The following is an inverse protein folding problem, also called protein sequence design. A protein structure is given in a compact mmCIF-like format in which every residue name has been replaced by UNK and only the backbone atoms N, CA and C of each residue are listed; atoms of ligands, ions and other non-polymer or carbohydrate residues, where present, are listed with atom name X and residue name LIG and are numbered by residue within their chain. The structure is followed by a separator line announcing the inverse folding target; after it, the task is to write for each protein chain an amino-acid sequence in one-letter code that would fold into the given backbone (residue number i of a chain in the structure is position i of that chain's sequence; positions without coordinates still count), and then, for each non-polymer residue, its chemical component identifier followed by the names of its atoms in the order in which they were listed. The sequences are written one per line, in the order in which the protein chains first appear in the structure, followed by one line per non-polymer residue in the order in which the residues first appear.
data_IF_663137764742
#
_entry.id   IF_663137764742
#
_cell.length_a   1.000
_cell.length_b   1.000
_cell.length_c   1.000
_cell.angle_alpha   90.00
_cell.angle_beta   90.00
_cell.angle_gamma   90.00
#
_symmetry.space_group_name_H-M   'P 1'
#
loop_
_entity.id
_entity.type
_entity.pdbx_description
1 polymer ?
#
# COMPACT_ATOMS: atom_id res chain seq x y z
N UNK A 1 2.13 4.39 -12.35
CA UNK A 1 1.26 5.16 -10.78
C UNK A 1 2.26 4.33 -9.33
N UNK A 2 2.11 5.02 -8.43
CA UNK A 2 3.38 4.54 -7.63
C UNK A 2 2.67 3.80 -6.00
N UNK A 3 1.96 3.03 -6.52
CA UNK A 3 1.56 2.17 -4.62
C UNK A 3 2.76 1.27 -4.26
N UNK A 4 2.84 1.35 -3.00
CA UNK A 4 3.27 0.56 -2.35
C UNK A 4 2.63 -0.97 -2.20
N UNK A 5 3.45 -2.10 -1.98
CA UNK A 5 2.74 -3.47 -2.08
C UNK A 5 2.05 -3.50 -0.76
N UNK A 6 2.45 -3.20 0.34
CA UNK A 6 2.07 -3.30 1.32
C UNK A 6 0.68 -2.76 1.76
N UNK A 7 0.65 -0.92 0.82
CA UNK A 7 -0.91 -0.68 0.71
C UNK A 7 -1.79 -1.22 -0.16
N UNK A 8 -1.18 -1.76 -1.35
CA UNK A 8 -2.07 -3.10 -1.91
C UNK A 8 -2.47 -4.25 -1.49
N UNK A 9 -1.75 -5.03 -0.63
CA UNK A 9 -1.98 -5.96 -0.64
C UNK A 9 -3.11 -5.74 0.79
N UNK A 10 -2.73 -4.47 1.89
CA UNK A 10 -4.27 -4.01 3.00
C UNK A 10 -5.55 -3.84 2.09
N UNK A 11 -5.66 -3.13 1.24
CA UNK A 11 -6.68 -2.40 0.50
C UNK A 11 -7.39 -3.92 -0.61
N UNK A 12 -6.64 -4.80 -0.53
CA UNK A 12 -7.51 -6.07 -1.82
C UNK A 12 -7.73 -6.81 -0.32
N UNK A 13 -7.33 -6.57 0.50
CA UNK A 13 -7.74 -7.65 1.80
C UNK A 13 -8.96 -6.95 2.16
N UNK A 14 -8.93 -6.00 2.29
CA UNK A 14 -10.12 -5.51 2.87
C UNK A 14 -11.28 -5.56 1.45
N UNK A 15 -11.11 -5.99 0.61
CA UNK A 15 -12.22 -5.30 -0.85
C UNK A 15 -12.89 -7.24 -0.19
N UNK A 16 -14.03 -6.99 0.09
CA UNK A 16 -14.84 -8.44 0.37
C UNK A 16 -14.38 -9.16 1.47
N UNK A 17 -13.37 -8.83 2.61
CA UNK A 17 -12.99 -9.17 3.76
C UNK A 17 -13.36 -7.78 4.96
N UNK A 18 -13.99 -8.30 6.08
CA UNK A 18 -14.01 -6.84 6.90
C UNK A 18 -13.93 -7.58 8.47
N UNK A 19 -12.53 -6.94 9.13
CA UNK A 19 -12.12 -7.15 9.96
C UNK A 19 -13.19 -7.00 11.61
N UNK A 20 -12.70 -7.76 12.50
CA UNK A 20 -13.88 -7.85 13.91
C UNK A 20 -14.13 -6.56 14.29
N UNK A 21 -13.02 -5.54 14.46
CA UNK A 21 -13.12 -3.82 14.68
C UNK A 21 -13.17 -3.48 13.56
N UNK A 22 -12.62 -2.27 13.77
CA UNK A 22 -12.98 -1.12 12.77
C UNK A 22 -11.35 -0.64 12.30
N UNK A 23 -10.68 -1.79 12.60
CA UNK A 23 -9.27 -1.43 11.74
C UNK A 23 -8.96 -1.64 10.42
N UNK A 24 -8.58 -0.81 9.69
CA UNK A 24 -8.36 -0.51 8.85
C UNK A 24 -6.97 -0.62 8.07
N UNK A 25 -5.82 -0.31 8.56
CA UNK A 25 -4.63 -0.61 8.00
C UNK A 25 -3.92 -1.48 9.10
N UNK A 26 -3.67 -2.74 8.11
CA UNK A 26 -2.56 -3.87 8.99
C UNK A 26 -1.60 -3.96 8.24
N UNK A 27 -0.41 -4.62 8.84
CA UNK A 27 0.84 -4.93 8.04
C UNK A 27 0.13 -6.60 7.81
N UNK A 28 1.21 -7.19 7.03
CA UNK A 28 0.91 -8.50 6.30
C UNK A 28 0.93 -9.82 7.60
N UNK A 29 1.62 -8.98 8.72
CA UNK A 29 1.78 -10.07 9.65
C UNK A 29 0.29 -9.88 10.14
N UNK A 30 0.12 -8.73 10.85
CA UNK A 30 -1.20 -8.75 11.28
C UNK A 30 -2.85 -9.19 10.38
N UNK A 31 -2.46 -8.80 8.59
CA UNK A 31 -3.89 -9.73 8.29
C UNK A 31 -3.71 -11.39 8.52
N UNK A 32 -2.35 -12.11 8.61
CA UNK A 32 -2.33 -13.36 9.08
C UNK A 32 -2.74 -13.68 10.06
N UNK A 33 -2.90 -12.63 11.05
CA UNK A 33 -3.53 -13.35 12.44
C UNK A 33 -5.02 -12.81 12.42
N UNK A 34 -5.53 -11.99 11.93
CA UNK A 34 -7.10 -11.28 11.84
C UNK A 34 -7.71 -11.81 10.65
N UNK A 35 -7.13 -12.33 9.80
CA UNK A 35 -8.33 -12.97 8.63
C UNK A 35 -8.69 -14.09 9.08
N UNK A 36 -9.74 -14.27 8.65
CA UNK A 36 -10.85 -15.55 8.77
C UNK A 36 -11.74 -15.56 7.28
N UNK A 37 -11.90 -16.42 6.87
CA UNK A 37 -12.76 -16.80 5.74
C UNK A 37 -14.33 -16.67 5.96
N UNK A 38 -14.70 -16.60 7.52
CA UNK A 38 -16.13 -17.21 7.71
C UNK A 38 -16.75 -15.16 7.20
N UNK A 39 -15.61 -13.67 7.53
CA UNK A 39 -15.81 -12.78 7.41
C UNK A 39 -15.69 -12.26 6.15
N UNK A 40 -15.49 -13.04 5.02
CA UNK A 40 -15.76 -13.15 3.87
C UNK A 40 -17.15 -12.76 3.09
N UNK A 41 -17.34 -11.40 2.79
CA UNK A 41 -18.93 -11.45 2.27
C UNK A 41 -18.91 -11.79 0.75
N UNK A 42 -20.27 -12.53 0.65
CA UNK A 42 -20.96 -12.96 -0.41
C UNK A 42 -21.45 -11.82 -1.36
N UNK A 43 -21.37 -10.48 -1.07
CA UNK A 43 -21.51 -9.75 -1.84
C UNK A 43 -20.04 -9.20 -2.95
N UNK A 44 -20.33 -8.95 -4.25
CA UNK A 44 -18.78 -8.87 -4.37
C UNK A 44 -18.26 -7.51 -4.21
N UNK A 45 -16.76 -7.05 -3.56
CA UNK A 45 -16.23 -6.42 -2.99
C UNK A 45 -15.96 -5.06 -4.37
N UNK A 46 -16.39 -3.97 -3.86
CA UNK A 46 -16.32 -2.44 -4.73
C UNK A 46 -15.03 -2.07 -4.76
N UNK A 47 -14.03 -2.27 -5.88
CA UNK A 47 -12.72 -1.11 -5.99
C UNK A 47 -12.93 0.41 -5.63
N UNK A 48 -12.94 0.96 -4.78
CA UNK A 48 -12.39 2.57 -4.50
C UNK A 48 -11.43 3.17 -4.26
N UNK A 49 -11.07 3.72 -5.45
CA UNK A 49 -9.67 4.68 -5.85
C UNK A 49 -9.15 5.47 -4.57
N UNK A 50 -9.79 6.18 -4.10
CA UNK A 50 -9.80 6.84 -3.03
C UNK A 50 -9.51 6.36 -2.07
N UNK A 51 -9.73 5.53 -1.43
CA UNK A 51 -9.60 4.50 -0.37
C UNK A 51 -8.52 4.06 -0.61
N UNK A 52 -7.92 3.28 -1.77
CA UNK A 52 -6.92 2.68 -2.19
C UNK A 52 -5.59 3.65 -2.03
N UNK A 53 -5.91 4.83 -2.46
CA UNK A 53 -5.18 6.31 -2.13
C UNK A 53 -4.77 6.60 -0.72
N UNK A 54 -5.86 6.78 -0.09
CA UNK A 54 -5.41 7.30 1.45
C UNK A 54 -4.87 5.68 2.25
N UNK A 55 -5.10 4.48 2.01
CA UNK A 55 -4.37 3.30 3.00
C UNK A 55 -2.72 3.58 2.42
N UNK A 56 -2.78 3.69 0.86
CA UNK A 56 -1.00 3.75 0.55
C UNK A 56 -0.32 5.43 0.79
N UNK A 57 -1.55 6.19 1.24
CA UNK A 57 -0.38 7.22 1.21
C UNK A 57 -0.05 6.98 2.93
N UNK A 58 -1.05 6.17 4.17
CA UNK A 58 -0.27 5.75 5.39
C UNK A 58 0.96 4.77 5.35
N UNK A 59 1.07 4.30 4.46
CA UNK A 59 2.58 3.63 3.76
C UNK A 59 3.74 4.26 3.59
N UNK A 60 3.25 5.16 2.70
CA UNK A 60 4.51 5.86 2.46
C UNK A 60 5.06 6.83 3.49
N UNK A 61 4.15 7.18 4.48
CA UNK A 61 4.23 8.19 5.48
C UNK A 61 5.11 7.49 6.58
N UNK A 62 4.99 6.32 6.69
CA UNK A 62 5.42 5.56 8.02
C UNK A 62 6.56 4.65 7.42
N UNK A 63 6.81 4.32 6.32
CA UNK A 63 7.74 3.85 5.73
C UNK A 63 9.30 4.83 5.69
N UNK A 64 10.36 4.79 5.52
CA UNK A 64 11.80 5.14 6.28
C UNK A 64 11.77 6.04 5.03
N UNK A 65 12.64 7.08 4.95
CA UNK A 65 13.24 7.91 3.83
C UNK A 65 13.95 7.60 2.66
N UNK A 66 14.64 6.86 3.08
CA UNK A 66 15.78 5.91 2.20
C UNK A 66 14.54 4.94 1.41
N UNK A 67 13.96 3.85 1.44
CA UNK A 67 12.85 3.44 1.66
C UNK A 67 12.16 3.58 0.01
N UNK A 68 11.28 5.03 0.48
CA UNK A 68 10.95 6.05 -0.33
C UNK A 68 11.68 6.72 -1.40
N UNK A 69 13.19 7.12 -1.00
CA UNK A 69 13.80 7.56 -1.98
C UNK A 69 14.76 6.07 -3.02
N UNK A 70 15.06 5.30 -2.42
CA UNK A 70 15.39 3.86 -3.50
C UNK A 70 14.44 4.15 -4.17
N UNK A 71 12.86 3.90 -4.15
CA UNK A 71 11.56 3.79 -4.46
C UNK A 71 11.78 5.07 -5.89
N UNK A 72 11.39 6.03 -5.51
CA UNK A 72 11.40 7.22 -6.02
C UNK A 72 12.49 7.49 -7.07
N UNK A 73 13.87 7.31 -7.13
CA UNK A 73 14.93 7.13 -8.04
C UNK A 73 14.72 7.15 -9.52
N UNK A 74 13.76 5.85 -9.78
CA UNK A 74 13.62 5.48 -11.40
C UNK A 74 12.84 6.12 -12.08
N UNK A 75 11.43 6.84 -11.25
CA UNK A 75 10.77 7.66 -12.10
C UNK A 75 11.30 9.14 -11.98
N UNK A 76 11.88 9.88 -10.88
CA UNK A 76 13.03 10.90 -11.25
C UNK A 76 13.86 10.95 -11.98
N UNK A 77 14.27 10.19 -12.36
CA UNK A 77 15.30 9.70 -13.75
C UNK A 77 14.75 9.87 -14.90
N UNK A 78 13.11 8.76 -15.24
CA UNK A 78 12.64 8.78 -16.42
C UNK A 78 12.06 10.11 -16.47
N UNK A 79 11.93 11.34 -15.88
CA UNK A 79 11.11 12.47 -15.44
C UNK A 79 11.88 13.47 -16.10
N UNK A 80 13.64 13.03 -16.02
CA UNK A 80 14.68 13.97 -16.22
C UNK A 80 14.93 14.98 -14.94
N UNK A 81 14.53 14.61 -13.85
CA UNK A 81 14.87 15.20 -12.54
C UNK A 81 16.30 15.14 -12.01
N UNK A 82 16.56 14.04 -12.00
CA UNK A 82 18.15 14.01 -11.99
C UNK A 82 18.83 13.25 -12.70
N UNK A 83 19.71 12.98 -12.69
CA UNK A 83 20.62 11.61 -13.40
C UNK A 83 20.95 10.69 -12.90
N UNK A 84 21.56 9.44 -13.34
CA UNK A 84 22.17 8.41 -12.64
C UNK A 84 23.37 8.63 -11.44
N UNK A 85 23.72 9.63 -12.17
CA UNK A 85 25.16 10.19 -11.59
C UNK A 85 24.92 10.50 -10.18
N UNK A 86 23.48 11.65 -10.11
CA UNK A 86 23.02 12.43 -9.15
C UNK A 86 22.56 11.48 -7.91
N UNK A 87 21.75 9.49 -8.65
CA UNK A 87 21.08 8.99 -8.13
C UNK A 87 22.82 8.00 -6.82
N UNK A 88 23.81 8.23 -7.50
CA UNK A 88 24.90 7.23 -6.71
C UNK A 88 25.12 8.01 -5.51
N UNK A 89 25.29 9.46 -5.15
CA UNK A 89 25.36 10.37 -4.41
C UNK A 89 24.96 10.19 -3.01
#
# INVERSE_FOLDING_TARGET
KGYLPEGLVNYVALVGWSPEDNQELFTMKELEEHFSVERVSKSGGVFDTDKLNWVNQHYIKDASDEYITDLAIPFLIEAGYITEEDAKN
#
